data_IF_074771257362
#
_entry.id   IF_074771257362
#
_cell.length_a   1.000
_cell.length_b   1.000
_cell.length_c   1.000
_cell.angle_alpha   90.00
_cell.angle_beta   90.00
_cell.angle_gamma   90.00
#
_symmetry.space_group_name_H-M   'P 1'
#
loop_
_entity.id
_entity.type
_entity.pdbx_description
1 polymer ?
#
# COMPACT_ATOMS: atom_id res chain seq x y z
N UNK A 1 -48.57 11.95 -48.76
CA UNK A 1 -47.96 11.02 -48.07
C UNK A 1 -46.44 10.90 -48.09
N UNK A 2 -45.64 11.54 -49.33
CA UNK A 2 -44.39 10.90 -49.54
C UNK A 2 -43.57 12.19 -48.83
N UNK A 3 -43.81 14.00 -48.47
CA UNK A 3 -43.25 14.15 -47.73
C UNK A 3 -43.51 13.74 -45.75
N UNK A 4 -44.20 12.73 -45.70
CA UNK A 4 -44.14 12.35 -44.12
C UNK A 4 -42.61 11.19 -43.93
N UNK A 5 -42.35 10.59 -44.77
CA UNK A 5 -41.43 9.79 -45.20
C UNK A 5 -40.41 10.19 -45.51
N UNK A 6 -39.92 11.46 -45.94
CA UNK A 6 -38.56 11.97 -45.70
C UNK A 6 -38.52 12.73 -44.71
N UNK A 7 -39.02 13.40 -43.78
CA UNK A 7 -39.33 13.59 -42.33
C UNK A 7 -38.71 12.48 -41.54
N UNK A 8 -38.96 11.57 -41.50
CA UNK A 8 -39.10 10.34 -40.95
C UNK A 8 -37.74 9.45 -41.22
N UNK A 9 -37.33 9.50 -42.52
CA UNK A 9 -35.94 9.27 -42.84
C UNK A 9 -34.61 10.19 -42.54
N UNK A 10 -34.98 10.96 -42.52
CA UNK A 10 -33.69 12.39 -41.94
C UNK A 10 -34.02 12.51 -40.36
N UNK A 11 -34.78 12.14 -39.72
CA UNK A 11 -34.50 11.78 -38.18
C UNK A 11 -34.12 10.72 -37.87
N UNK A 12 -34.28 9.62 -38.13
CA UNK A 12 -33.88 8.12 -37.92
C UNK A 12 -32.29 8.21 -38.63
N UNK A 13 -32.00 8.75 -39.86
CA UNK A 13 -30.43 9.21 -40.15
C UNK A 13 -29.23 10.02 -39.13
N UNK A 14 -30.09 11.03 -38.23
CA UNK A 14 -29.79 11.69 -37.37
C UNK A 14 -29.54 11.33 -35.75
N UNK A 15 -30.69 9.90 -35.41
CA UNK A 15 -30.68 9.07 -34.55
C UNK A 15 -29.56 8.20 -34.72
N UNK A 16 -29.43 7.89 -35.47
CA UNK A 16 -28.36 6.89 -36.11
C UNK A 16 -26.76 7.54 -36.24
N UNK A 17 -26.93 8.62 -36.29
CA UNK A 17 -25.25 9.24 -36.63
C UNK A 17 -24.75 9.43 -35.04
N UNK A 18 -26.23 10.20 -34.16
CA UNK A 18 -25.85 10.29 -32.75
C UNK A 18 -25.49 9.08 -31.73
N UNK A 19 -26.51 7.59 -31.99
CA UNK A 19 -26.37 6.55 -31.25
C UNK A 19 -24.87 5.99 -31.64
N UNK A 20 -24.25 6.34 -32.71
CA UNK A 20 -22.92 5.77 -33.05
C UNK A 20 -21.37 6.42 -32.01
N UNK A 21 -21.86 7.78 -32.77
CA UNK A 21 -20.45 9.09 -31.69
C UNK A 21 -21.11 8.27 -30.06
N UNK A 22 -22.13 8.31 -29.47
CA UNK A 22 -22.15 7.89 -28.18
C UNK A 22 -22.07 6.47 -28.06
N UNK A 23 -21.92 5.42 -28.63
CA UNK A 23 -21.33 4.20 -28.40
C UNK A 23 -19.78 4.15 -28.53
N UNK A 24 -19.38 4.84 -29.30
CA UNK A 24 -17.77 5.39 -29.84
C UNK A 24 -17.42 5.61 -28.43
N UNK A 25 -18.12 6.48 -27.64
CA UNK A 25 -17.53 7.55 -26.33
C UNK A 25 -17.66 6.45 -25.11
N UNK A 26 -18.80 5.61 -25.19
CA UNK A 26 -19.31 4.87 -24.32
C UNK A 26 -18.01 3.30 -24.59
N UNK A 27 -17.69 3.30 -25.71
CA UNK A 27 -16.48 1.82 -25.97
C UNK A 27 -15.00 2.41 -24.91
N UNK A 28 -14.92 3.74 -25.61
CA UNK A 28 -13.15 4.42 -25.12
C UNK A 28 -13.62 4.82 -23.39
N UNK A 29 -14.84 5.19 -22.96
CA UNK A 29 -14.53 5.07 -21.40
C UNK A 29 -14.67 3.49 -20.49
N UNK A 30 -15.36 2.43 -21.47
CA UNK A 30 -15.22 1.09 -21.22
C UNK A 30 -13.74 0.33 -21.14
N UNK A 31 -13.16 0.99 -21.98
CA UNK A 31 -11.55 0.54 -22.37
C UNK A 31 -10.89 1.14 -21.10
N UNK A 32 -10.73 2.67 -20.75
CA UNK A 32 -9.89 3.22 -20.15
C UNK A 32 -10.23 2.34 -18.35
N UNK A 33 -11.58 2.45 -18.10
CA UNK A 33 -12.05 1.58 -17.02
C UNK A 33 -11.51 0.49 -16.53
N UNK A 34 -11.72 -0.42 -17.66
CA UNK A 34 -11.20 -1.65 -17.97
C UNK A 34 -9.60 -1.68 -17.38
N UNK A 35 -8.84 -0.89 -17.98
CA UNK A 35 -7.17 -0.84 -18.08
C UNK A 35 -7.21 -0.13 -16.40
N UNK A 36 -8.12 0.95 -15.53
CA UNK A 36 -8.10 1.08 -14.38
C UNK A 36 -8.22 0.47 -13.25
N UNK A 37 -8.75 -0.77 -13.76
CA UNK A 37 -9.67 -1.64 -13.15
C UNK A 37 -8.49 -3.15 -12.64
N UNK A 38 -8.17 -3.02 -13.94
CA UNK A 38 -6.56 -4.12 -13.82
C UNK A 38 -5.61 -3.76 -13.10
N UNK A 39 -5.02 -2.03 -13.43
CA UNK A 39 -3.99 -1.57 -13.06
C UNK A 39 -4.26 -1.97 -10.84
N UNK A 40 -5.76 -1.16 -10.74
CA UNK A 40 -6.09 -1.56 -9.09
C UNK A 40 -6.27 -2.89 -8.88
N UNK A 41 -6.01 -3.86 -9.21
CA UNK A 41 -6.12 -5.28 -9.15
C UNK A 41 -4.51 -5.51 -9.02
N UNK A 42 -4.01 -5.47 -9.76
CA UNK A 42 -2.49 -6.13 -9.50
C UNK A 42 -1.64 -5.06 -8.81
N UNK A 43 -2.12 -4.25 -8.26
CA UNK A 43 -1.51 -3.32 -7.11
C UNK A 43 -1.93 -3.89 -5.77
N UNK A 44 -3.19 -3.77 -5.65
CA UNK A 44 -3.67 -4.43 -4.44
C UNK A 44 -3.21 -6.38 -4.43
N UNK A 45 -2.85 -7.03 -5.63
CA UNK A 45 -2.58 -8.30 -5.25
C UNK A 45 -0.72 -7.96 -4.93
N UNK A 46 -0.01 -7.03 -5.83
CA UNK A 46 1.00 -6.66 -5.49
C UNK A 46 1.27 -6.32 -3.57
N UNK A 47 0.40 -5.13 -3.04
CA UNK A 47 0.49 -5.29 -1.62
C UNK A 47 -0.12 -5.73 -0.72
N UNK A 48 -0.93 -6.77 -1.56
CA UNK A 48 -1.29 -7.86 -0.54
C UNK A 48 -0.22 -9.32 -0.16
N UNK A 49 0.29 -9.08 -1.10
CA UNK A 49 2.17 -10.36 -1.27
C UNK A 49 2.51 -9.36 -0.18
N UNK A 50 3.30 -8.61 -0.58
CA UNK A 50 4.17 -7.69 0.26
C UNK A 50 3.78 -7.69 1.40
N UNK A 51 2.46 -7.47 2.40
CA UNK A 51 2.26 -7.27 3.68
C UNK A 51 1.71 -9.02 4.22
N UNK A 52 1.41 -9.86 3.17
CA UNK A 52 1.72 -11.20 3.83
C UNK A 52 3.19 -11.79 3.72
N UNK A 53 4.38 -11.70 3.50
CA UNK A 53 4.85 -11.36 3.79
C UNK A 53 6.10 -10.56 4.62
N UNK A 54 5.33 -9.63 4.88
CA UNK A 54 6.05 -8.65 6.17
C UNK A 54 5.37 -9.23 7.59
N UNK A 55 3.96 -9.24 7.74
CA UNK A 55 3.55 -9.86 9.10
C UNK A 55 4.07 -11.03 9.44
N UNK A 56 4.23 -12.26 8.99
CA UNK A 56 5.15 -13.70 9.58
C UNK A 56 6.41 -12.80 10.78
N UNK A 57 6.92 -12.17 9.75
CA UNK A 57 8.88 -11.75 10.08
C UNK A 57 8.38 -10.50 11.34
N UNK A 58 7.12 -10.21 11.07
CA UNK A 58 6.72 -8.94 12.62
C UNK A 58 6.27 -9.53 13.57
N UNK A 59 5.58 -10.82 13.49
CA UNK A 59 4.78 -11.26 14.50
C UNK A 59 5.95 -12.49 14.88
N UNK A 60 6.99 -12.84 14.44
CA UNK A 60 8.05 -13.85 14.83
C UNK A 60 8.79 -12.88 15.51
N UNK A 61 9.44 -11.78 14.81
CA UNK A 61 10.09 -10.56 16.00
C UNK A 61 9.22 -9.98 17.66
N UNK A 62 7.93 -10.14 17.53
CA UNK A 62 6.83 -9.89 18.12
C UNK A 62 7.24 -11.08 19.48
N UNK A 63 6.91 -11.89 18.80
CA UNK A 63 7.18 -13.20 19.97
C UNK A 63 8.71 -13.15 20.52
N UNK A 64 9.49 -13.43 19.75
CA UNK A 64 11.01 -12.97 19.84
C UNK A 64 10.84 -12.29 21.17
N UNK A 65 11.00 -11.06 21.23
CA UNK A 65 10.92 -10.11 22.04
C UNK A 65 10.18 -10.62 23.60
N UNK A 66 9.05 -11.05 23.59
CA UNK A 66 8.48 -11.18 24.23
C UNK A 66 8.66 -12.18 25.28
N UNK A 67 9.94 -13.19 25.00
CA UNK A 67 10.71 -13.87 26.27
C UNK A 67 11.81 -12.79 26.73
N UNK A 68 11.65 -12.01 26.85
CA UNK A 68 12.56 -11.18 27.72
C UNK A 68 11.52 -10.29 29.00
N UNK A 69 12.59 -10.60 29.86
CA UNK A 69 11.89 -10.37 31.22
C UNK A 69 12.63 -9.41 32.59
N UNK A 70 11.49 -9.33 33.74
CA UNK A 70 12.86 -8.14 34.00
C UNK A 70 14.24 -8.41 34.39
N UNK A 71 14.57 -9.27 34.88
CA UNK A 71 15.61 -9.46 35.08
C UNK A 71 16.80 -9.80 34.25
N UNK A 72 16.49 -10.23 32.57
CA UNK A 72 16.83 -9.65 31.93
C UNK A 72 17.56 -8.43 31.61
N UNK A 73 16.52 -7.60 31.49
CA UNK A 73 16.61 -6.18 31.17
C UNK A 73 17.23 -5.30 32.22
N UNK A 74 17.32 -5.82 33.45
CA UNK A 74 17.83 -5.55 34.97
C UNK A 74 19.44 -5.42 34.43
N UNK A 75 19.96 -6.96 34.13
CA UNK A 75 21.18 -7.73 33.62
C UNK A 75 21.74 -6.72 32.89
N UNK A 76 20.86 -6.59 31.69
CA UNK A 76 21.60 -5.95 30.61
C UNK A 76 22.03 -4.12 30.92
N UNK A 77 20.74 -3.60 31.75
CA UNK A 77 21.38 -2.36 32.08
C UNK A 77 22.56 -2.19 33.11
N UNK A 78 23.01 -3.09 34.32
CA UNK A 78 23.76 -3.24 34.95
C UNK A 78 25.59 -3.24 34.36
N UNK A 79 25.18 -3.77 32.65
CA UNK A 79 26.39 -3.69 32.63
C UNK A 79 27.55 -2.24 32.49
N UNK A 80 28.52 -2.58 32.72
CA UNK A 80 29.61 -0.66 32.65
C UNK A 80 30.11 -0.35 31.24
N UNK A 81 30.34 -1.71 30.58
CA UNK A 81 30.45 -1.59 29.49
C UNK A 81 30.52 -2.69 28.52
N UNK A 82 29.22 -2.78 27.49
CA UNK A 82 28.28 -3.99 26.83
C UNK A 82 29.32 -3.67 25.62
N UNK A 83 28.83 -4.68 25.33
CA UNK A 83 29.65 -5.19 22.94
C UNK A 83 29.22 -4.35 22.74
N UNK A 84 29.81 -4.16 21.22
CA UNK A 84 29.09 -3.11 20.42
C UNK A 84 27.94 -3.72 19.51
N UNK A 85 27.67 -4.53 20.04
CA UNK A 85 26.52 -5.21 18.92
C UNK A 85 25.22 -4.75 20.08
N UNK A 86 25.58 -4.92 21.21
CA UNK A 86 24.17 -4.91 22.35
C UNK A 86 23.93 -3.23 22.13
N UNK A 87 25.07 -2.32 22.13
CA UNK A 87 24.63 -0.86 22.25
C UNK A 87 24.55 -0.38 20.54
N UNK A 88 24.95 -1.09 19.64
CA UNK A 88 24.11 -0.95 17.94
C UNK A 88 22.57 -1.28 17.89
N UNK A 89 21.78 -2.36 18.83
CA UNK A 89 20.52 -2.48 18.88
C UNK A 89 19.99 -1.57 20.37
N UNK A 90 20.18 -1.58 21.26
CA UNK A 90 19.89 -0.51 21.91
C UNK A 90 19.71 0.57 21.59
N UNK A 91 20.67 1.64 20.64
CA UNK A 91 20.92 2.26 20.23
C UNK A 91 19.69 2.41 19.38
N UNK A 92 19.44 1.47 18.13
CA UNK A 92 18.57 1.21 17.10
C UNK A 92 17.21 1.45 17.72
N UNK A 93 16.88 0.41 18.74
CA UNK A 93 15.47 0.83 19.67
C UNK A 93 15.06 1.91 20.23
N UNK A 94 15.94 2.57 20.35
CA UNK A 94 16.05 3.78 20.88
C UNK A 94 15.68 5.26 20.38
N UNK A 95 16.60 4.61 19.09
CA UNK A 95 16.20 5.62 17.98
C UNK A 95 14.49 5.63 17.17
N UNK A 96 13.86 4.27 17.09
CA UNK A 96 12.99 3.73 16.77
C UNK A 96 11.75 4.41 17.69
N UNK A 97 11.67 3.99 19.16
CA UNK A 97 10.83 4.58 19.84
C UNK A 97 10.65 5.88 20.25
N UNK A 98 12.15 6.97 20.62
CA UNK A 98 12.40 8.27 20.86
C UNK A 98 12.29 9.05 19.78
N UNK A 99 11.73 8.59 18.41
CA UNK A 99 12.02 9.76 16.91
C UNK A 99 12.85 10.49 17.11
N UNK A 100 14.26 9.92 17.76
CA UNK A 100 15.06 11.23 18.08
C UNK A 100 16.37 10.92 16.87
N UNK A 101 16.59 12.03 16.07
CA UNK A 101 17.76 11.62 14.98
C UNK A 101 19.06 11.75 15.38
N UNK A 102 19.04 11.24 16.41
CA UNK A 102 20.73 11.60 17.16
C UNK A 102 20.71 9.59 17.36
N UNK A 103 22.37 9.82 17.15
CA UNK A 103 22.74 8.16 17.74
C UNK A 103 22.73 8.53 19.37
N UNK A 104 21.64 7.49 20.04
CA UNK A 104 22.05 7.43 21.44
C UNK A 104 23.49 6.17 21.96
N UNK A 105 23.69 7.27 23.08
CA UNK A 105 24.98 6.49 23.20
C UNK A 105 24.27 5.09 24.20
N UNK A 106 25.45 3.95 25.22
CA UNK A 106 24.97 3.42 25.53
C UNK A 106 24.26 3.79 27.22
N UNK A 107 24.89 5.39 27.40
CA UNK A 107 24.26 5.72 28.26
C UNK A 107 22.86 6.79 28.37
N UNK A 108 22.72 7.09 27.31
CA UNK A 108 21.36 7.72 27.12
C UNK A 108 20.41 6.74 26.02
N UNK A 109 20.63 5.68 25.96
CA UNK A 109 19.77 4.25 25.63
C UNK A 109 18.55 4.26 26.70
#
# INVERSE_FOLDING_TARGET
KKAATEVLIGQVTKASAHAEEEKEKANQEEERTTKLAENAVKLQEQSDRELGEALPAMEAAKEAVNCLDKSSISELKTLGKPPEECTTVCAACGFLLKNEKKQLNWKGS
#
